data_IF_358708593210
#
_entry.id   IF_358708593210
#
_cell.length_a   1.000
_cell.length_b   1.000
_cell.length_c   1.000
_cell.angle_alpha   90.00
_cell.angle_beta   90.00
_cell.angle_gamma   90.00
#
_symmetry.space_group_name_H-M   'P 1'
#
loop_
_entity.id
_entity.type
_entity.pdbx_description
1 polymer ?
#
# COMPACT_ATOMS: atom_id res chain seq x y z
N UNK A 1 10.19 -6.64 3.91
CA UNK A 1 11.14 -5.87 4.07
C UNK A 1 11.86 -5.34 2.61
N UNK A 2 12.20 -6.04 1.56
CA UNK A 2 12.11 -5.11 0.32
C UNK A 2 11.67 -3.64 -0.21
N UNK A 3 10.08 -3.65 -0.15
CA UNK A 3 9.45 -2.85 0.09
C UNK A 3 9.54 -1.24 0.99
N UNK A 4 10.10 -1.89 2.75
CA UNK A 4 10.37 -0.79 3.84
C UNK A 4 11.99 -0.66 4.05
N UNK A 5 12.92 -1.18 3.19
CA UNK A 5 13.45 -1.11 3.56
C UNK A 5 15.08 0.26 2.64
N UNK A 6 14.22 1.47 2.55
CA UNK A 6 14.32 2.47 1.65
C UNK A 6 14.41 3.44 2.32
N UNK A 7 15.17 4.89 2.19
CA UNK A 7 15.21 5.95 2.91
C UNK A 7 13.73 6.48 2.95
N UNK A 8 12.82 6.40 2.15
CA UNK A 8 11.34 7.32 2.46
C UNK A 8 10.59 6.81 3.77
N UNK A 9 10.31 5.03 3.59
CA UNK A 9 10.19 4.12 4.61
C UNK A 9 10.56 4.64 5.91
N UNK A 10 11.85 4.77 6.04
CA UNK A 10 12.57 4.70 7.33
C UNK A 10 12.43 5.97 7.98
N UNK A 11 12.36 6.97 7.08
CA UNK A 11 12.55 8.47 7.70
C UNK A 11 10.98 9.01 8.33
N UNK A 12 9.81 8.17 7.65
CA UNK A 12 8.77 8.34 8.01
C UNK A 12 7.94 7.61 8.97
N UNK A 13 8.87 6.94 9.70
CA UNK A 13 8.55 5.75 10.69
C UNK A 13 7.51 4.80 10.82
N UNK A 14 7.80 4.74 9.28
CA UNK A 14 6.49 3.98 8.35
C UNK A 14 7.30 2.31 8.93
N UNK A 15 8.49 1.93 8.97
CA UNK A 15 9.34 0.60 8.77
C UNK A 15 8.51 0.19 10.90
N UNK A 16 9.10 1.43 11.72
CA UNK A 16 8.92 1.14 13.24
C UNK A 16 7.43 0.97 13.04
N UNK A 17 6.18 1.65 12.88
CA UNK A 17 4.80 1.50 12.58
C UNK A 17 4.01 -0.19 12.31
N UNK A 18 5.29 -0.41 11.09
CA UNK A 18 4.88 -1.90 10.43
C UNK A 18 5.53 -3.13 11.59
N UNK A 19 6.40 -2.95 12.37
CA UNK A 19 7.35 -3.92 13.27
C UNK A 19 6.24 -3.74 14.70
N UNK A 20 6.02 -2.66 15.32
CA UNK A 20 4.85 -2.92 15.95
C UNK A 20 3.94 -3.14 15.95
N UNK A 21 3.35 -3.29 14.51
CA UNK A 21 1.71 -4.03 14.64
C UNK A 21 1.49 -4.95 14.27
N UNK A 22 2.93 -5.54 13.41
CA UNK A 22 3.22 -6.96 13.29
C UNK A 22 3.37 -8.04 14.22
N UNK A 23 3.95 -7.25 15.85
CA UNK A 23 4.41 -7.98 17.02
C UNK A 23 3.22 -7.73 18.21
N UNK A 24 1.94 -6.91 17.46
CA UNK A 24 0.59 -6.83 18.70
C UNK A 24 1.49 -5.77 19.32
N UNK A 25 2.09 -5.02 19.68
CA UNK A 25 2.79 -3.98 20.11
C UNK A 25 1.49 -2.33 20.03
N UNK A 26 1.34 -2.54 18.70
CA UNK A 26 0.37 -1.29 18.33
C UNK A 26 -0.67 -1.85 17.65
N UNK A 27 -2.32 -1.72 18.24
CA UNK A 27 -3.28 -1.88 17.46
C UNK A 27 -3.18 -1.56 16.06
N UNK A 28 -4.00 -2.34 15.10
CA UNK A 28 -4.16 -1.93 13.95
C UNK A 28 -5.97 -1.32 13.37
N UNK A 29 -5.91 -0.42 13.83
CA UNK A 29 -7.42 0.36 13.42
C UNK A 29 -7.52 1.17 11.82
N UNK A 30 -8.39 0.17 11.41
CA UNK A 30 -8.92 1.04 10.02
C UNK A 30 -9.85 1.90 9.56
N UNK A 31 -9.87 3.16 8.64
CA UNK A 31 -10.49 3.79 8.94
C UNK A 31 -12.05 3.69 8.49
N UNK A 32 -11.90 2.64 7.38
CA UNK A 32 -13.56 2.21 7.44
C UNK A 32 -13.06 0.59 7.39
N UNK A 33 -14.05 -0.48 7.40
CA UNK A 33 -13.93 -1.40 7.59
C UNK A 33 -13.45 -2.61 5.95
N UNK A 34 -14.23 -1.94 5.31
CA UNK A 34 -13.52 -2.63 3.78
C UNK A 34 -12.07 -2.84 3.50
N UNK A 35 -11.15 -1.21 4.18
CA UNK A 35 -10.02 -1.42 4.03
C UNK A 35 -9.60 -2.70 4.62
N UNK A 36 -9.63 -3.39 5.43
CA UNK A 36 -9.35 -4.61 6.53
C UNK A 36 -8.60 -5.30 5.31
N UNK A 37 -9.58 -5.78 4.09
CA UNK A 37 -9.50 -6.80 3.13
C UNK A 37 -8.10 -6.74 2.32
N UNK A 38 -7.90 -5.12 1.67
CA UNK A 38 -6.90 -5.01 1.16
C UNK A 38 -5.53 -4.52 1.91
N UNK A 39 -5.19 -4.15 3.33
CA UNK A 39 -4.33 -4.03 4.37
C UNK A 39 -3.94 -4.59 5.25
N UNK A 40 -4.92 -5.99 5.64
CA UNK A 40 -5.15 -7.12 6.50
C UNK A 40 -2.78 -7.47 6.77
N UNK A 41 -3.07 -7.63 5.06
CA UNK A 41 -1.19 -8.58 4.80
C UNK A 41 -0.31 -7.79 4.95
N UNK A 42 -0.69 -5.58 5.15
CA UNK A 42 0.36 -5.23 5.58
C UNK A 42 -0.12 -4.18 6.98
N UNK A 43 -0.95 -5.09 7.77
CA UNK A 43 -0.74 -4.69 9.10
C UNK A 43 -1.94 -2.87 9.32
N UNK A 44 -2.59 -2.54 8.25
CA UNK A 44 -3.03 -1.35 8.03
C UNK A 44 -2.55 -0.28 7.77
N UNK A 45 -1.58 -0.83 7.13
CA UNK A 45 -0.09 0.16 6.19
C UNK A 45 -0.38 0.39 5.06
N UNK A 46 -0.27 1.29 3.95
CA UNK A 46 -0.69 0.96 2.50
C UNK A 46 1.32 1.38 2.18
N UNK A 47 1.32 0.13 1.49
CA UNK A 47 2.70 -0.52 1.33
C UNK A 47 3.01 -0.32 -0.05
N UNK A 48 2.05 -0.78 -0.99
CA UNK A 48 1.42 -1.67 -2.57
C UNK A 48 0.70 -0.99 -3.40
N UNK A 49 1.60 -0.88 -4.65
CA UNK A 49 0.87 0.39 -5.72
C UNK A 49 -0.72 -0.55 -5.65
N UNK A 50 -0.96 -1.79 -5.76
CA UNK A 50 -1.88 -2.27 -5.92
C UNK A 50 -2.96 -2.57 -4.95
N UNK A 51 -2.26 -2.04 -3.67
CA UNK A 51 -3.44 -1.16 -2.97
C UNK A 51 -4.23 0.05 -3.18
N UNK A 52 -3.66 1.20 -3.44
CA UNK A 52 -3.83 2.12 -3.90
C UNK A 52 -4.93 1.56 -5.11
N UNK A 53 -4.79 1.08 -5.82
CA UNK A 53 -6.13 0.23 -6.96
C UNK A 53 -7.44 -0.23 -6.37
N UNK A 54 -6.57 -1.35 -5.21
CA UNK A 54 -7.63 -2.00 -4.94
C UNK A 54 -8.64 -0.74 -3.95
N UNK A 55 -8.30 0.04 -2.95
CA UNK A 55 -8.73 1.00 -2.33
C UNK A 55 -9.50 1.82 -3.21
N UNK A 56 -9.09 2.33 -4.26
CA UNK A 56 -10.05 3.16 -5.45
C UNK A 56 -11.22 2.21 -5.48
N UNK A 57 -10.95 1.04 -5.99
CA UNK A 57 -12.33 0.33 -6.14
C UNK A 57 -13.07 -0.36 -5.54
N UNK A 58 -12.27 -0.73 -4.32
CA UNK A 58 -13.29 -1.24 -3.43
C UNK A 58 -14.20 -0.04 -2.49
N UNK A 59 -13.95 1.09 -2.62
CA UNK A 59 -14.34 2.34 -1.91
C UNK A 59 -15.15 3.13 -2.66
N UNK A 60 -14.72 2.86 -4.09
CA UNK A 60 -15.43 3.95 -4.90
C UNK A 60 -15.94 3.50 -6.37
N UNK A 61 -15.70 2.48 -6.72
CA UNK A 61 -16.26 2.00 -7.60
C UNK A 61 -15.42 2.20 -8.82
N UNK A 62 -14.10 2.32 -8.81
CA UNK A 62 -13.09 2.84 -9.64
C UNK A 62 -13.01 1.03 -10.59
N UNK A 63 -13.23 1.76 -11.85
CA UNK A 63 -12.57 0.30 -12.52
C UNK A 63 -11.03 0.15 -12.67
N UNK A 64 -10.61 -0.95 -12.77
CA UNK A 64 -9.09 -1.01 -12.49
C UNK A 64 -8.45 -0.36 -13.57
N UNK A 65 -8.69 0.03 -14.44
CA UNK A 65 -8.08 1.32 -15.52
C UNK A 65 -8.03 2.82 -15.04
N UNK A 66 -9.40 3.10 -14.39
CA UNK A 66 -9.40 3.87 -13.51
C UNK A 66 -8.46 4.21 -12.42
N UNK A 67 -8.43 2.78 -11.69
CA UNK A 67 -7.84 2.41 -10.52
C UNK A 67 -6.25 3.06 -10.93
N UNK A 68 -5.58 2.70 -12.10
CA UNK A 68 -4.27 3.17 -12.71
C UNK A 68 -4.05 4.66 -13.26
N UNK A 69 -5.22 4.80 -13.54
CA UNK A 69 -5.11 6.30 -13.86
C UNK A 69 -4.75 7.13 -12.37
N UNK A 70 -5.02 6.86 -11.55
CA UNK A 70 -5.07 7.91 -10.10
C UNK A 70 -3.34 7.79 -9.61
N UNK A 71 -3.18 5.87 -9.24
CA UNK A 71 -1.83 5.32 -9.27
C UNK A 71 -1.00 6.53 -10.05
N UNK A 72 -1.22 6.46 -10.81
CA UNK A 72 -0.18 7.08 -12.07
C UNK A 72 -0.11 8.77 -11.59
N UNK A 73 -1.30 9.32 -11.40
CA UNK A 73 -1.36 10.82 -11.54
C UNK A 73 -0.92 10.84 -10.32
N UNK A 74 -1.26 10.20 -8.65
CA UNK A 74 -0.42 10.36 -7.77
C UNK A 74 1.32 10.40 -8.15
N UNK A 75 1.61 9.19 -8.31
CA UNK A 75 3.51 9.06 -8.76
C UNK A 75 4.19 10.55 -9.79
N UNK A 76 2.84 11.07 -10.68
CA UNK A 76 3.38 11.95 -11.23
C UNK A 76 2.97 13.42 -10.81
N UNK A 77 2.72 13.51 -9.84
CA UNK A 77 2.08 14.78 -8.43
C UNK A 77 1.16 15.53 -9.43
N UNK A 78 0.37 15.32 -10.57
CA UNK A 78 -0.70 15.76 -11.37
C UNK A 78 -1.50 16.70 -10.85
N UNK A 79 -1.77 18.07 -10.27
CA UNK A 79 -2.48 18.32 -9.76
C UNK A 79 -3.96 18.18 -10.70
N UNK A 80 -3.70 18.88 -11.58
CA UNK A 80 -5.26 18.88 -12.45
C UNK A 80 -5.85 17.95 -12.45
N UNK A 81 -5.31 16.35 -12.76
CA UNK A 81 -5.84 14.90 -12.48
C UNK A 81 -6.11 14.75 -11.49
N UNK A 82 -5.54 14.79 -10.49
CA UNK A 82 -5.73 14.47 -9.23
C UNK A 82 -6.58 15.17 -8.96
N UNK A 83 -6.94 16.29 -8.80
CA UNK A 83 -8.28 17.26 -8.34
C UNK A 83 -9.30 16.07 -9.04
N UNK A 84 -9.61 15.93 -10.48
CA UNK A 84 -10.74 14.92 -11.00
C UNK A 84 -10.98 14.18 -10.20
N UNK A 85 -9.90 12.87 -9.83
CA UNK A 85 -9.55 11.80 -9.22
C UNK A 85 -10.34 11.82 -7.79
N UNK A 86 -9.76 12.86 -7.16
CA UNK A 86 -10.74 13.12 -6.07
C UNK A 86 -12.12 13.54 -5.82
N UNK A 87 -12.45 14.09 -6.91
CA UNK A 87 -13.89 14.38 -6.88
C UNK A 87 -14.48 12.66 -7.60
N UNK A 88 -14.48 12.23 -7.98
CA UNK A 88 -14.90 11.05 -8.33
C UNK A 88 -14.84 9.96 -7.81
N UNK A 89 -13.49 9.67 -6.89
CA UNK A 89 -13.63 9.23 -5.24
C UNK A 89 -14.17 9.21 -4.54
N UNK A 90 -14.34 10.89 -3.83
CA UNK A 90 -15.24 10.77 -2.60
C UNK A 90 -17.11 10.86 -3.25
N UNK A 91 -17.52 10.88 -4.79
CA UNK A 91 -18.32 10.95 -5.27
C UNK A 91 -18.71 9.23 -5.36
N UNK A 92 -18.18 8.46 -5.86
CA UNK A 92 -18.02 6.78 -5.56
C UNK A 92 -18.31 6.18 -4.19
N UNK A 93 -17.47 6.66 -3.47
CA UNK A 93 -17.48 6.56 -1.82
C UNK A 93 -18.65 6.93 -1.50
N UNK A 94 -19.55 8.32 -1.70
CA UNK A 94 -20.89 8.32 -1.08
C UNK A 94 -21.92 7.57 -1.66
N UNK A 95 -22.03 7.26 -2.95
CA UNK A 95 -22.72 6.16 -3.75
C UNK A 95 -22.85 4.60 -3.01
N UNK A 96 -21.39 4.50 -2.32
CA UNK A 96 -21.34 3.22 -1.50
C UNK A 96 -21.36 3.40 0.14
N UNK A 97 -22.19 4.27 0.57
CA UNK A 97 -22.52 4.91 1.75
C UNK A 97 -21.68 5.59 2.60
N UNK A 98 -20.09 5.39 2.02
CA UNK A 98 -19.29 5.96 3.16
C UNK A 98 -19.54 7.57 3.24
N UNK A 99 -19.02 7.72 4.49
CA UNK A 99 -19.11 9.46 5.16
C UNK A 99 -17.77 9.86 4.42
N UNK A 100 -18.62 11.03 3.74
CA UNK A 100 -17.40 12.22 3.20
C UNK A 100 -15.98 11.93 3.77
N UNK A 101 -16.86 12.83 5.25
CA UNK A 101 -14.91 12.87 5.78
C UNK A 101 -14.12 11.48 5.97
N UNK A 102 -14.80 10.50 5.76
CA UNK A 102 -13.89 9.08 6.13
C UNK A 102 -13.51 9.03 4.60
N UNK A 103 -13.95 9.42 3.85
CA UNK A 103 -14.04 9.11 1.81
C UNK A 103 -12.22 10.23 2.29
N UNK A 104 -12.70 11.73 2.41
CA UNK A 104 -11.61 12.36 2.66
C UNK A 104 -10.30 12.33 3.24
N UNK A 105 -10.61 11.52 4.24
CA UNK A 105 -9.36 11.10 4.90
C UNK A 105 -8.55 9.85 4.56
N UNK A 106 -9.01 8.82 3.89
CA UNK A 106 -9.06 8.10 3.28
C UNK A 106 -7.77 8.33 1.88
N UNK A 107 -8.46 9.07 0.71
CA UNK A 107 -8.10 9.83 -0.18
C UNK A 107 -6.75 10.40 0.41
N UNK A 108 -6.47 11.35 1.08
CA UNK A 108 -5.26 11.85 1.65
C UNK A 108 -4.42 10.62 2.07
N UNK A 109 -5.03 9.88 2.95
CA UNK A 109 -3.60 8.46 3.05
C UNK A 109 -3.42 7.94 1.31
N UNK A 110 -3.93 7.54 1.17
CA UNK A 110 -3.80 7.10 -1.09
C UNK A 110 -3.00 8.29 -1.21
N UNK A 111 -3.41 9.61 -1.36
CA UNK A 111 -2.22 10.33 -2.15
C UNK A 111 -0.87 10.45 -1.09
N UNK A 112 -0.80 10.16 0.03
CA UNK A 112 0.92 10.70 0.24
C UNK A 112 1.30 9.17 0.52
N UNK A 113 0.81 7.95 -0.11
CA UNK A 113 1.44 7.02 -0.74
C UNK A 113 2.36 7.30 -1.81
N UNK A 114 2.31 8.36 -2.41
CA UNK A 114 3.05 8.85 -3.71
C UNK A 114 4.71 8.59 -3.41
N UNK A 115 4.97 8.86 -1.98
CA UNK A 115 6.64 9.59 -2.19
C UNK A 115 7.05 7.99 -1.47
N UNK A 116 6.16 6.81 -1.26
CA UNK A 116 7.04 5.86 -0.52
C UNK A 116 6.81 3.86 -1.40
N UNK A 117 5.50 4.29 -2.21
CA UNK A 117 4.79 3.24 -2.42
C UNK A 117 5.83 2.45 -3.57
N UNK A 118 5.36 0.78 -3.44
CA UNK A 118 6.06 0.10 -4.04
C UNK A 118 5.42 -0.92 -5.64
N UNK A 119 6.00 -1.56 -6.17
CA UNK A 119 5.06 -2.19 -6.82
C UNK A 119 5.58 -3.62 -6.35
N UNK A 120 3.71 -4.37 -6.13
CA UNK A 120 4.12 -5.78 -5.38
C UNK A 120 4.35 -6.57 -5.99
N UNK A 121 4.40 -6.95 -6.98
CA UNK A 121 5.02 -8.00 -8.08
C UNK A 121 6.10 -7.96 -8.15
N UNK A 122 6.82 -7.30 -8.45
CA UNK A 122 8.27 -6.83 -8.21
C UNK A 122 8.66 -7.24 -7.21
N UNK A 123 8.57 -6.64 -5.77
CA UNK A 123 8.37 -7.20 -4.85
C UNK A 123 8.91 -8.64 -4.25
N UNK A 124 7.01 -9.68 -4.93
CA UNK A 124 7.14 -10.36 -4.52
C UNK A 124 8.52 -11.68 -5.26
N UNK A 125 8.41 -10.83 -6.85
CA UNK A 125 9.05 -12.32 -7.29
C UNK A 125 11.24 -12.31 -6.83
N UNK A 126 11.29 -10.94 -6.65
CA UNK A 126 12.89 -10.77 -5.77
C UNK A 126 12.69 -11.42 -4.41
N UNK A 127 11.10 -11.22 -3.30
CA UNK A 127 11.11 -11.95 -2.64
C UNK A 127 11.77 -13.39 -2.52
N UNK A 128 10.76 -13.99 -3.48
CA UNK A 128 10.99 -15.55 -3.88
C UNK A 128 12.67 -16.06 -4.22
N UNK A 129 13.16 -15.51 -4.96
CA UNK A 129 14.84 -15.81 -4.97
C UNK A 129 15.71 -15.52 -3.70
N UNK A 130 15.03 -14.08 -2.79
CA UNK A 130 15.95 -14.15 -1.68
C UNK A 130 15.48 -15.37 -0.33
N UNK A 131 14.39 -15.90 -0.77
CA UNK A 131 13.83 -16.61 0.21
C UNK A 131 14.74 -17.82 -0.42
N UNK A 132 14.79 -18.59 -1.62
CA UNK A 132 15.24 -19.50 -1.89
C UNK A 132 16.60 -19.92 -1.73
N UNK A 133 17.37 -18.29 -1.77
CA UNK A 133 18.98 -18.11 -1.20
C UNK A 133 19.18 -18.05 0.23
N UNK A 134 18.51 -17.46 0.89
CA UNK A 134 18.24 -18.18 2.59
C UNK A 134 18.18 -19.26 2.89
N UNK A 135 17.23 -20.14 2.23
CA UNK A 135 16.61 -21.87 2.34
C UNK A 135 17.85 -22.60 2.00
N UNK A 136 18.86 -22.04 1.37
CA UNK A 136 20.39 -23.11 0.54
C UNK A 136 21.01 -22.52 1.13
N UNK A 137 20.82 -21.49 2.06
CA UNK A 137 22.25 -20.73 2.73
C UNK A 137 21.97 -21.64 4.48
N UNK A 138 20.73 -22.01 5.06
CA UNK A 138 20.36 -22.43 6.19
C UNK A 138 20.60 -23.69 5.86
N UNK A 139 20.15 -24.67 5.21
CA UNK A 139 20.17 -25.91 4.96
C UNK A 139 20.63 -26.65 4.43
N UNK A 140 22.04 -26.19 3.35
CA UNK A 140 22.82 -26.39 2.67
C UNK A 140 24.09 -25.85 3.07
N UNK A 141 24.84 -25.48 4.34
CA UNK A 141 25.66 -24.63 4.83
C UNK A 141 27.42 -24.74 3.50
N UNK A 142 27.56 -25.79 3.27
CA UNK A 142 28.82 -26.06 3.04
C UNK A 142 28.40 -25.97 1.04
N UNK A 143 27.28 -25.90 0.59
CA UNK A 143 27.55 -25.29 -0.62
C UNK A 143 27.31 -23.54 -1.18
N UNK A 144 27.80 -23.36 0.17
CA UNK A 144 27.38 -21.89 0.36
C UNK A 144 28.43 -20.92 0.94
N UNK A 145 29.19 -21.65 0.95
CA UNK A 145 30.55 -20.95 1.85
C UNK A 145 31.94 -20.75 0.37
N UNK A 146 32.03 -19.36 0.49
CA UNK A 146 32.70 -19.02 -0.24
C UNK A 146 33.92 -18.54 0.50
#
# INVERSE_FOLDING_TARGET
LLALYRPGPLQSGMVRDFVESKNGRKKINYLHPSLEKILKSTYGIILYQEQVMGIASELADFSMSEADILRGAISKKKRGVLSKQKSKFIEGAKNKGIDEKISLKIFKLVNHFAEYGFNKSHSAAYAMISYQTAYLKANFPVLTKN
#
